data_IF_420509262306
#
_entry.id   IF_420509262306
#
_cell.length_a   1.000
_cell.length_b   1.000
_cell.length_c   1.000
_cell.angle_alpha   90.00
_cell.angle_beta   90.00
_cell.angle_gamma   90.00
#
_symmetry.space_group_name_H-M   'P 1'
#
loop_
_entity.id
_entity.type
_entity.pdbx_description
1 polymer ?
#
# COMPACT_ATOMS: atom_id res chain seq x y z
N UNK A 1 -5.72 24.10 10.01
CA UNK A 1 -5.43 25.14 8.75
C UNK A 1 -4.86 25.04 7.46
N UNK A 2 -6.14 25.29 6.80
CA UNK A 2 -6.81 25.07 5.18
C UNK A 2 -5.74 25.53 4.42
N UNK A 3 -4.99 25.21 3.94
CA UNK A 3 -3.99 25.02 2.86
C UNK A 3 -4.40 24.93 1.76
N UNK A 4 -4.57 26.37 1.08
CA UNK A 4 -5.40 26.15 0.27
C UNK A 4 -5.22 25.65 -1.04
N UNK A 5 -5.45 24.49 -1.52
CA UNK A 5 -5.65 23.99 -2.74
C UNK A 5 -5.47 24.82 -3.83
N UNK A 6 -4.76 25.51 -4.35
CA UNK A 6 -4.65 25.96 -5.73
C UNK A 6 -5.62 25.45 -6.79
N UNK A 7 -6.38 25.81 -7.62
CA UNK A 7 -6.73 24.82 -8.80
C UNK A 7 -5.92 25.25 -10.02
N UNK A 8 -4.46 24.14 -9.97
CA UNK A 8 -4.11 24.19 -10.89
C UNK A 8 -5.07 23.92 -12.35
N UNK A 9 -4.52 25.03 -12.94
CA UNK A 9 -5.80 25.30 -14.80
C UNK A 9 -5.39 23.63 -15.46
N UNK A 10 -5.68 23.37 -15.58
CA UNK A 10 -5.99 21.71 -16.74
C UNK A 10 -4.90 22.26 -17.71
N UNK A 11 -4.07 21.46 -18.04
CA UNK A 11 -3.46 21.49 -19.88
C UNK A 11 -4.79 21.16 -20.98
N UNK A 12 -4.19 21.63 -21.94
CA UNK A 12 -5.35 21.19 -22.77
C UNK A 12 -5.77 19.70 -22.87
N UNK A 13 -4.97 19.45 -23.68
CA UNK A 13 -4.60 17.36 -23.20
C UNK A 13 -4.85 16.80 -22.09
N UNK A 14 -4.83 17.36 -21.15
CA UNK A 14 -5.27 16.64 -19.89
C UNK A 14 -6.55 16.85 -20.04
N UNK A 15 -7.35 18.38 -20.17
CA UNK A 15 -8.22 18.45 -20.67
C UNK A 15 -9.23 17.04 -21.53
N UNK A 16 -8.24 17.62 -22.59
CA UNK A 16 -9.15 15.82 -23.78
C UNK A 16 -9.28 14.56 -23.00
N UNK A 17 -8.02 14.33 -22.41
CA UNK A 17 -8.21 13.14 -21.57
C UNK A 17 -9.18 13.03 -20.28
N UNK A 18 -9.50 13.90 -19.85
CA UNK A 18 -10.64 14.00 -19.31
C UNK A 18 -11.66 13.87 -19.67
N UNK A 19 -12.24 14.79 -20.67
CA UNK A 19 -13.46 13.84 -21.52
C UNK A 19 -13.82 12.80 -22.21
N UNK A 20 -12.62 12.59 -22.56
CA UNK A 20 -12.56 10.74 -23.56
C UNK A 20 -12.79 10.10 -21.79
N UNK A 21 -12.08 9.95 -21.02
CA UNK A 21 -12.40 9.57 -19.97
C UNK A 21 -14.03 9.48 -19.10
N UNK A 22 -14.59 10.76 -19.17
CA UNK A 22 -16.11 10.79 -18.81
C UNK A 22 -17.11 10.40 -19.43
N UNK A 23 -17.14 10.30 -20.95
CA UNK A 23 -17.64 9.38 -22.22
C UNK A 23 -17.83 8.43 -22.09
N UNK A 24 -16.31 7.06 -21.94
CA UNK A 24 -16.35 6.19 -21.57
C UNK A 24 -16.76 5.53 -20.13
N UNK A 25 -16.55 6.33 -19.37
CA UNK A 25 -17.51 6.08 -17.51
C UNK A 25 -19.05 6.16 -18.08
N UNK A 26 -19.65 7.26 -18.74
CA UNK A 26 -20.94 7.02 -19.36
C UNK A 26 -21.70 6.09 -20.11
N UNK A 27 -20.78 4.92 -20.85
CA UNK A 27 -20.98 4.01 -21.35
C UNK A 27 -21.02 3.27 -20.79
N UNK A 28 -20.07 2.81 -19.87
CA UNK A 28 -20.03 1.56 -18.80
C UNK A 28 -21.33 1.73 -17.84
N UNK A 29 -21.06 2.86 -17.61
CA UNK A 29 -22.97 3.23 -16.36
C UNK A 29 -23.84 3.12 -17.02
N UNK A 30 -24.42 2.98 -18.68
CA UNK A 30 -25.24 2.71 -19.14
C UNK A 30 -25.33 1.02 -19.39
N UNK A 31 -24.43 0.50 -19.80
CA UNK A 31 -23.77 -1.26 -19.62
C UNK A 31 -24.72 -1.55 -18.21
N UNK A 32 -24.81 -0.83 -17.00
CA UNK A 32 -24.89 -0.95 -15.99
C UNK A 32 -23.63 -1.44 -14.70
N UNK A 33 -22.07 -1.39 -15.12
CA UNK A 33 -21.18 -1.22 -14.42
C UNK A 33 -21.19 -0.12 -13.14
N UNK A 34 -20.11 -0.69 -12.09
CA UNK A 34 -19.63 0.32 -11.19
C UNK A 34 -18.83 0.77 -11.89
N UNK A 35 -18.85 2.08 -11.83
CA UNK A 35 -17.27 2.39 -11.99
C UNK A 35 -17.33 3.71 -11.34
N UNK A 36 -15.57 4.15 -10.80
CA UNK A 36 -15.44 4.99 -9.91
C UNK A 36 -15.72 6.22 -10.19
N UNK A 37 -15.78 7.64 -9.32
CA UNK A 37 -16.11 8.71 -9.38
C UNK A 37 -14.71 9.27 -10.16
N UNK A 38 -15.01 10.72 -10.81
CA UNK A 38 -14.19 11.29 -11.53
C UNK A 38 -12.76 11.52 -9.82
N UNK A 39 -13.22 11.90 -9.14
CA UNK A 39 -12.21 12.42 -7.88
C UNK A 39 -11.07 11.12 -7.43
N UNK A 40 -11.18 9.48 -8.12
CA UNK A 40 -10.34 8.87 -8.21
C UNK A 40 -9.32 9.21 -9.37
N UNK A 41 -9.52 9.86 -10.38
CA UNK A 41 -8.82 9.61 -11.76
C UNK A 41 -8.23 10.84 -11.04
N UNK A 42 -6.57 11.10 -11.32
CA UNK A 42 -5.53 11.49 -11.09
C UNK A 42 -5.21 12.30 -12.36
N UNK A 43 -4.39 13.28 -12.12
CA UNK A 43 -4.09 14.34 -13.08
C UNK A 43 -2.34 13.84 -13.42
N UNK A 44 -1.49 14.26 -14.10
CA UNK A 44 -0.21 13.78 -14.20
C UNK A 44 0.24 14.64 -13.35
N UNK A 45 0.51 15.53 -12.71
CA UNK A 45 0.86 16.48 -11.96
C UNK A 45 0.46 15.42 -10.37
N UNK A 46 -0.87 15.08 -10.33
CA UNK A 46 -0.57 14.33 -8.83
C UNK A 46 0.01 13.03 -9.28
N UNK A 47 -0.08 12.66 -10.22
CA UNK A 47 0.47 11.09 -10.44
C UNK A 47 2.14 11.14 -9.88
N UNK A 48 2.68 12.38 -10.52
CA UNK A 48 3.97 12.89 -10.43
C UNK A 48 4.56 12.87 -9.05
N UNK A 49 3.76 13.63 -8.03
CA UNK A 49 3.44 13.70 -6.43
C UNK A 49 3.80 12.99 -5.93
N UNK A 50 2.44 11.71 -6.24
CA UNK A 50 2.69 10.46 -5.40
C UNK A 50 3.52 9.43 -5.98
N UNK A 51 4.24 9.03 -7.22
CA UNK A 51 5.44 9.04 -7.02
C UNK A 51 6.37 9.27 -6.55
N UNK A 52 6.65 10.87 -6.10
CA UNK A 52 7.83 11.16 -5.20
C UNK A 52 7.52 10.61 -3.51
N UNK A 53 6.25 10.57 -2.88
CA UNK A 53 5.39 10.08 -1.88
C UNK A 53 6.45 8.73 -1.84
N UNK A 54 6.19 7.79 -3.02
CA UNK A 54 5.84 6.17 -3.26
C UNK A 54 7.87 6.34 -3.00
N UNK A 55 8.61 6.78 -3.56
CA UNK A 55 10.06 6.82 -3.80
C UNK A 55 10.54 6.87 -2.33
N UNK A 56 10.28 7.96 -1.34
CA UNK A 56 10.10 7.84 0.38
C UNK A 56 9.94 6.24 1.03
N UNK A 57 8.48 6.12 0.49
CA UNK A 57 8.00 5.12 0.91
C UNK A 57 9.17 3.62 0.86
N UNK A 58 9.24 3.44 -0.32
CA UNK A 58 10.25 2.36 -1.15
C UNK A 58 11.44 2.35 0.10
N UNK A 59 11.95 3.33 -0.15
CA UNK A 59 13.42 3.73 0.36
C UNK A 59 12.98 3.19 2.14
N UNK A 60 11.79 3.95 2.43
CA UNK A 60 11.99 3.33 4.21
C UNK A 60 11.47 1.96 3.70
N UNK A 61 10.72 0.70 3.43
CA UNK A 61 11.10 -0.14 3.31
C UNK A 61 12.51 -0.99 2.99
N UNK A 62 13.18 -0.45 2.15
CA UNK A 62 14.62 -1.14 1.96
C UNK A 62 15.49 -0.81 2.73
N UNK A 63 15.54 0.67 3.81
CA UNK A 63 16.13 0.52 5.22
C UNK A 63 15.90 -0.61 5.99
N UNK A 64 14.58 -1.03 6.22
CA UNK A 64 13.87 -1.93 7.13
C UNK A 64 14.49 -3.13 6.92
N UNK A 65 14.74 -3.44 5.42
CA UNK A 65 15.26 -4.71 5.21
C UNK A 65 16.83 -4.93 5.66
N UNK A 66 17.29 -3.72 5.38
CA UNK A 66 18.91 -3.46 5.79
C UNK A 66 19.13 -3.67 7.40
N UNK A 67 17.90 -3.63 8.06
CA UNK A 67 17.90 -3.33 9.38
C UNK A 67 17.35 -4.46 10.05
N UNK A 68 16.72 -4.88 9.99
CA UNK A 68 15.63 -5.73 10.98
C UNK A 68 15.96 -7.06 11.15
N UNK A 69 16.51 -8.15 11.66
CA UNK A 69 16.88 -9.06 12.47
C UNK A 69 15.93 -9.43 14.00
N UNK A 70 16.53 -11.01 14.27
CA UNK A 70 15.85 -11.47 15.26
C UNK A 70 16.52 -10.35 16.41
N UNK A 71 16.05 -10.40 17.72
CA UNK A 71 15.86 -9.51 18.70
C UNK A 71 15.43 -8.06 18.61
N UNK A 72 15.58 -7.90 17.10
CA UNK A 72 14.77 -6.13 17.42
C UNK A 72 13.22 -6.32 17.71
N UNK A 73 12.88 -5.24 18.10
CA UNK A 73 11.74 -5.06 18.79
C UNK A 73 10.93 -4.21 17.57
N UNK A 74 9.33 -4.62 17.67
CA UNK A 74 8.67 -3.49 16.63
C UNK A 74 8.72 -2.59 17.18
N UNK A 75 9.40 -1.60 18.26
CA UNK A 75 9.45 -0.24 18.41
C UNK A 75 10.76 0.09 17.82
N UNK A 76 11.63 -0.15 17.85
CA UNK A 76 12.92 -0.62 16.92
C UNK A 76 12.15 -0.07 15.87
N UNK A 77 11.90 -1.05 15.09
CA UNK A 77 11.38 -1.04 13.27
C UNK A 77 10.33 0.66 13.63
N UNK A 78 9.43 0.92 14.50
CA UNK A 78 8.78 1.91 14.69
C UNK A 78 9.78 3.52 14.44
N UNK A 79 10.59 3.30 15.60
CA UNK A 79 11.39 4.25 15.46
C UNK A 79 12.29 4.63 13.98
N UNK A 80 12.86 3.47 13.46
CA UNK A 80 13.48 3.59 11.95
C UNK A 80 12.49 4.32 11.26
N UNK A 81 11.77 3.81 10.70
CA UNK A 81 10.47 4.56 10.05
C UNK A 81 9.99 5.81 10.34
N UNK A 82 10.08 6.24 11.59
CA UNK A 82 9.70 7.27 11.89
C UNK A 82 10.77 8.40 11.17
N UNK A 83 11.99 7.94 12.00
CA UNK A 83 13.23 9.11 11.88
C UNK A 83 13.52 9.25 10.43
N UNK A 84 13.29 8.23 9.67
CA UNK A 84 13.59 8.20 7.91
C UNK A 84 12.84 9.15 7.40
N UNK A 85 11.36 8.78 7.69
CA UNK A 85 10.32 9.31 6.96
C UNK A 85 10.60 10.57 7.38
N UNK A 86 10.61 11.21 8.80
CA UNK A 86 11.31 12.90 9.22
C UNK A 86 12.11 13.76 8.29
N UNK A 87 12.99 12.64 8.54
CA UNK A 87 14.53 13.23 7.83
C UNK A 87 14.11 13.41 5.90
N UNK A 88 13.62 13.12 5.92
CA UNK A 88 12.85 13.14 4.14
C UNK A 88 11.94 13.96 3.83
N UNK A 89 11.60 15.03 5.36
CA UNK A 89 10.64 15.85 4.53
C UNK A 89 9.43 15.12 4.71
N UNK A 90 9.39 14.20 4.69
CA UNK A 90 7.71 13.43 5.15
C UNK A 90 7.03 13.06 6.07
N UNK A 91 5.46 12.91 6.08
CA UNK A 91 5.18 12.63 6.93
C UNK A 91 4.37 10.60 7.17
N UNK A 92 4.72 10.07 8.47
CA UNK A 92 4.16 9.02 8.58
C UNK A 92 2.27 9.09 8.55
N UNK A 93 2.01 8.44 7.90
CA UNK A 93 0.31 8.32 7.68
C UNK A 93 -0.25 7.98 8.58
N UNK A 94 0.17 6.74 9.36
CA UNK A 94 -0.93 6.35 9.93
C UNK A 94 -0.55 6.86 11.82
N UNK A 95 0.40 7.57 11.82
CA UNK A 95 0.78 8.20 13.19
C UNK A 95 -0.56 9.26 13.57
N UNK A 96 -0.94 8.99 14.39
CA UNK A 96 -2.20 9.21 14.76
C UNK A 96 -3.37 9.91 14.02
N UNK A 97 -3.86 9.09 12.87
CA UNK A 97 -4.65 8.63 12.11
C UNK A 97 -5.78 7.95 12.81
N UNK A 98 -6.90 8.18 12.94
CA UNK A 98 -8.07 7.42 14.12
C UNK A 98 -7.47 6.48 15.43
N UNK A 99 -6.52 7.74 15.91
CA UNK A 99 -6.00 7.55 16.99
C UNK A 99 -5.20 6.45 17.12
N UNK A 100 -4.63 5.91 15.66
CA UNK A 100 -3.43 4.77 15.64
C UNK A 100 -1.92 5.57 16.09
N UNK A 101 -1.08 5.18 17.05
CA UNK A 101 -0.05 5.83 17.86
C UNK A 101 1.37 5.83 16.85
N UNK A 102 1.31 5.11 16.04
CA UNK A 102 2.64 4.61 15.89
C UNK A 102 2.60 5.09 14.18
N UNK A 103 3.50 4.91 13.74
CA UNK A 103 4.39 5.32 12.68
C UNK A 103 3.91 4.24 11.09
N UNK A 104 4.00 3.08 11.91
CA UNK A 104 4.33 1.74 10.78
C UNK A 104 3.00 0.87 11.91
N UNK A 105 2.65 0.28 10.47
CA UNK A 105 1.54 -1.17 11.38
C UNK A 105 3.37 -2.77 10.86
N UNK A 106 3.23 -2.89 12.16
CA UNK A 106 3.75 -4.50 12.06
C UNK A 106 3.19 -5.41 12.39
N UNK A 107 2.84 -6.45 11.79
CA UNK A 107 1.65 -7.90 11.80
C UNK A 107 2.62 -8.95 11.62
N UNK A 108 3.07 -9.52 12.74
CA UNK A 108 3.53 -10.55 12.82
C UNK A 108 3.16 -11.78 13.33
N UNK A 109 3.76 -13.13 12.32
CA UNK A 109 2.58 -14.07 12.47
C UNK A 109 1.23 -14.11 11.99
N UNK A 110 0.18 -14.82 12.97
CA UNK A 110 -1.01 -14.28 13.29
C UNK A 110 -1.64 -13.34 13.55
N UNK A 111 -1.16 -11.79 13.66
CA UNK A 111 -1.46 -10.73 13.13
C UNK A 111 -1.73 -10.56 11.63
N UNK A 112 -2.99 -10.26 11.58
CA UNK A 112 -3.25 -10.18 9.77
C UNK A 112 -2.95 -8.83 9.65
N UNK A 113 -3.08 -8.08 10.21
CA UNK A 113 -2.76 -6.51 10.27
C UNK A 113 -3.31 -5.60 10.64
N UNK A 114 -2.48 -4.31 10.87
CA UNK A 114 -2.69 -3.23 11.62
C UNK A 114 -1.78 -3.60 13.10
N UNK A 115 -1.29 -4.04 12.89
CA UNK A 115 -0.47 -4.97 14.19
C UNK A 115 0.42 -3.59 14.70
N UNK A 116 0.53 -2.77 16.09
CA UNK A 116 0.63 -1.89 16.73
C UNK A 116 2.29 -2.44 17.07
N UNK A 117 3.10 -1.31 16.49
CA UNK A 117 4.50 -1.36 17.39
C UNK A 117 4.84 -1.03 18.83
N UNK A 118 5.24 -2.13 20.01
CA UNK A 118 5.66 -2.11 20.95
C UNK A 118 7.20 -2.52 21.47
N UNK A 119 7.45 -2.52 22.39
CA UNK A 119 9.08 -2.68 22.75
C UNK A 119 9.06 -4.04 23.84
N UNK A 120 7.57 -4.40 23.72
CA UNK A 120 7.57 -5.88 24.52
C UNK A 120 7.62 -7.06 22.99
N UNK A 121 7.34 -6.57 21.79
CA UNK A 121 7.27 -7.59 20.93
C UNK A 121 9.07 -7.47 20.23
N UNK A 122 9.21 -8.59 20.35
CA UNK A 122 10.58 -8.55 20.34
C UNK A 122 10.54 -9.94 19.08
N UNK A 123 11.18 -9.53 17.75
CA UNK A 123 11.43 -10.51 16.89
C UNK A 123 12.21 -12.25 16.90
N UNK A 124 11.62 -12.85 17.00
CA UNK A 124 12.46 -14.41 17.00
C UNK A 124 13.04 -15.11 15.79
N UNK A 125 13.70 -16.00 15.89
CA UNK A 125 14.02 -16.74 14.45
C UNK A 125 12.67 -17.26 14.68
N UNK A 126 12.32 -17.75 13.04
CA UNK A 126 11.20 -18.44 12.43
C UNK A 126 9.99 -17.15 12.51
N UNK A 127 10.17 -16.24 12.96
CA UNK A 127 9.28 -15.04 12.57
C UNK A 127 9.26 -14.94 10.68
N UNK A 128 7.60 -14.90 10.77
CA UNK A 128 7.62 -13.55 9.66
C UNK A 128 6.46 -12.39 10.09
N UNK A 129 6.92 -11.02 9.64
CA UNK A 129 6.36 -9.94 10.00
C UNK A 129 5.88 -8.87 8.25
N UNK A 130 5.04 -8.98 8.53
CA UNK A 130 4.74 -7.54 7.22
C UNK A 130 5.00 -6.12 7.92
N UNK A 131 5.69 -5.49 6.98
CA UNK A 131 6.03 -4.05 7.71
C UNK A 131 5.10 -2.93 6.34
N UNK A 132 4.32 -2.37 7.19
CA UNK A 132 3.46 -1.78 5.99
C UNK A 132 3.23 -0.53 6.97
N UNK A 133 4.17 0.37 5.73
CA UNK A 133 4.01 1.60 5.50
C UNK A 133 3.52 2.85 4.65
N UNK A 134 3.20 3.56 5.56
CA UNK A 134 1.99 4.64 4.78
C UNK A 134 2.54 6.14 4.61
N UNK A 135 3.08 6.85 3.44
CA UNK A 135 3.77 8.23 3.41
C UNK A 135 2.80 9.43 3.10
N UNK A 136 2.86 10.32 3.44
CA UNK A 136 2.82 11.52 3.33
C UNK A 136 3.64 12.79 2.84
N UNK A 137 4.02 12.59 1.53
CA UNK A 137 4.91 14.08 0.57
C UNK A 137 4.11 15.37 0.08
N UNK A 138 4.80 16.60 0.69
CA UNK A 138 3.99 17.38 0.12
C UNK A 138 1.98 17.50 -0.11
N UNK A 139 1.65 16.51 0.78
CA UNK A 139 0.25 16.41 0.61
C UNK A 139 -0.41 15.21 -0.48
N UNK A 140 0.61 14.32 -0.66
CA UNK A 140 0.54 13.32 -1.72
C UNK A 140 0.69 11.83 -1.02
N UNK A 141 -0.03 10.81 -1.04
CA UNK A 141 0.05 9.70 -0.20
C UNK A 141 0.77 8.36 -0.95
N UNK A 142 1.61 8.01 -0.29
CA UNK A 142 1.27 6.79 -0.83
C UNK A 142 1.50 5.13 0.61
N UNK A 143 1.57 4.56 -0.19
CA UNK A 143 1.02 2.95 0.61
C UNK A 143 2.05 2.27 0.24
N UNK A 144 2.39 0.89 1.14
CA UNK A 144 3.07 -0.07 0.67
C UNK A 144 3.33 -1.16 1.98
N UNK A 145 3.54 -2.22 1.71
CA UNK A 145 4.35 -3.28 2.95
C UNK A 145 5.30 -4.52 2.16
N UNK A 146 6.02 -4.92 3.20
CA UNK A 146 6.70 -5.67 2.84
C UNK A 146 6.39 -6.93 3.75
N UNK A 147 6.53 -8.16 3.04
CA UNK A 147 7.03 -9.54 4.10
C UNK A 147 8.48 -9.62 4.41
N UNK A 148 8.65 -9.49 5.79
CA UNK A 148 10.26 -10.09 5.82
C UNK A 148 10.35 -11.69 6.83
N UNK A 149 11.28 -12.47 6.75
CA UNK A 149 11.59 -13.42 6.91
C UNK A 149 12.23 -13.65 7.91
N UNK A 150 12.42 -14.08 9.51
CA UNK A 150 13.37 -13.43 10.54
C UNK A 150 14.31 -15.33 10.19
N UNK A 151 15.54 -14.97 10.14
CA UNK A 151 16.43 -15.84 10.48
C UNK A 151 15.99 -17.15 9.51
N UNK A 152 15.62 -18.35 9.93
CA UNK A 152 15.31 -19.44 9.27
C UNK A 152 14.13 -20.08 9.67
N UNK A 153 12.77 -19.61 8.58
CA UNK A 153 11.34 -19.97 8.52
C UNK A 153 10.98 -21.23 8.41
N UNK A 154 9.79 -21.86 9.04
CA UNK A 154 9.86 -23.15 8.20
C UNK A 154 9.43 -23.31 6.59
N UNK A 155 9.54 -24.40 6.04
CA UNK A 155 8.88 -24.44 4.73
C UNK A 155 7.18 -24.01 4.61
N UNK A 156 6.17 -24.29 5.36
CA UNK A 156 5.12 -23.26 5.57
C UNK A 156 5.06 -21.60 4.96
N UNK A 157 5.45 -21.61 6.19
CA UNK A 157 5.84 -19.92 6.14
C UNK A 157 6.44 -19.46 4.86
N UNK A 158 7.82 -19.46 4.39
CA UNK A 158 8.18 -19.44 3.48
C UNK A 158 7.13 -19.56 2.10
N UNK A 159 6.80 -20.61 2.52
CA UNK A 159 5.69 -20.78 0.73
C UNK A 159 4.29 -19.96 1.23
N UNK A 160 4.13 -19.46 2.14
CA UNK A 160 2.85 -18.59 2.66
C UNK A 160 3.66 -17.16 1.76
N UNK A 161 4.37 -16.82 2.55
CA UNK A 161 5.55 -15.27 1.88
C UNK A 161 5.32 -15.24 0.06
N UNK A 162 5.94 -16.33 -0.29
CA UNK A 162 5.99 -16.48 -1.19
C UNK A 162 4.82 -16.67 -2.41
N UNK A 163 3.68 -17.30 -2.09
CA UNK A 163 2.40 -17.42 -2.83
C UNK A 163 1.66 -16.22 -3.08
N UNK A 164 1.87 -15.26 -1.36
CA UNK A 164 1.23 -14.07 -1.18
C UNK A 164 2.11 -12.52 -1.94
N UNK A 165 3.14 -12.97 -2.49
CA UNK A 165 3.83 -12.15 -3.47
C UNK A 165 3.56 -12.41 -4.72
N UNK A 166 3.43 -13.59 -5.17
CA UNK A 166 3.20 -13.96 -6.11
C UNK A 166 1.26 -13.64 -6.74
N UNK A 167 0.74 -13.72 -5.76
CA UNK A 167 -0.37 -12.91 -5.79
C UNK A 167 -0.58 -11.59 -5.98
N UNK A 168 0.12 -10.50 -5.36
CA UNK A 168 0.31 -9.40 -5.85
C UNK A 168 0.87 -9.09 -7.40
N UNK A 169 2.07 -9.81 -7.76
CA UNK A 169 2.90 -9.42 -8.75
C UNK A 169 1.49 -10.26 -9.92
N UNK A 170 1.05 -11.45 -10.06
CA UNK A 170 0.06 -11.83 -10.85
C UNK A 170 -1.50 -10.33 -10.82
N UNK A 171 -1.65 -10.35 -9.60
CA UNK A 171 -2.78 -8.68 -9.93
C UNK A 171 -2.41 -7.56 -10.29
N UNK A 172 -0.83 -7.30 -10.06
CA UNK A 172 -0.46 -6.08 -11.11
C UNK A 172 -0.02 -6.20 -12.30
N UNK A 173 -0.13 -7.60 -13.11
CA UNK A 173 -0.19 -7.42 -14.33
C UNK A 173 -1.91 -7.13 -14.99
N UNK A 174 -2.79 -7.50 -14.20
CA UNK A 174 -4.32 -7.52 -14.41
C UNK A 174 -5.19 -5.56 -14.31
N UNK A 175 -3.84 -4.90 -13.58
CA UNK A 175 -3.92 -3.17 -13.36
C UNK A 175 -3.54 -2.75 -15.07
N UNK A 176 -5.02 -2.62 -15.75
CA UNK A 176 -4.65 -1.88 -17.01
C UNK A 176 -6.11 -1.15 -17.29
N UNK A 177 -5.50 -0.18 -18.23
CA UNK A 177 -6.94 0.63 -18.22
C UNK A 177 -7.74 -0.24 -18.87
N UNK A 178 -9.27 0.13 -18.35
CA UNK A 178 -10.67 -0.36 -18.31
C UNK A 178 -10.72 -1.73 -18.12
N UNK A 179 -9.68 -2.41 -17.48
CA UNK A 179 -9.82 -4.10 -16.69
C UNK A 179 -10.98 -3.66 -16.02
N UNK A 180 -11.29 -4.82 -15.31
CA UNK A 180 -12.34 -4.93 -14.20
C UNK A 180 -11.29 -5.16 -12.90
N UNK A 181 -11.85 -4.57 -11.77
CA UNK A 181 -11.34 -4.88 -10.46
C UNK A 181 -11.53 -6.61 -9.83
N UNK A 182 -12.40 -7.10 -10.06
CA UNK A 182 -12.90 -7.85 -10.18
C UNK A 182 -12.50 -8.77 -11.04
N UNK A 183 -11.28 -8.72 -12.10
CA UNK A 183 -10.62 -9.47 -12.95
C UNK A 183 -9.37 -10.12 -11.89
N UNK A 184 -8.81 -8.43 -11.42
CA UNK A 184 -7.32 -8.77 -10.22
C UNK A 184 -7.49 -9.60 -9.39
N UNK A 185 -8.97 -9.30 -8.55
CA UNK A 185 -9.48 -9.81 -7.41
C UNK A 185 -9.45 -11.98 -7.93
N UNK A 186 -10.17 -11.69 -8.84
CA UNK A 186 -10.01 -13.22 -9.72
C UNK A 186 -8.58 -13.91 -9.85
N UNK A 187 -7.60 -13.66 -10.42
CA UNK A 187 -6.43 -13.82 -10.64
C UNK A 187 -5.65 -14.59 -9.33
N UNK A 188 -6.24 -13.37 -8.06
CA UNK A 188 -5.01 -13.30 -6.71
C UNK A 188 -5.81 -14.79 -6.64
N UNK A 189 -7.57 -14.84 -5.88
CA UNK A 189 -8.26 -16.09 -5.33
C UNK A 189 -7.43 -17.31 -6.44
N UNK A 190 -7.49 -17.65 -7.56
CA UNK A 190 -7.37 -18.50 -8.42
C UNK A 190 -6.36 -19.16 -7.85
N UNK A 191 -4.81 -18.27 -8.04
CA UNK A 191 -3.88 -18.23 -7.23
C UNK A 191 -3.51 -19.19 -5.90
N UNK A 192 -4.29 -17.99 -4.98
CA UNK A 192 -4.46 -18.65 -3.83
C UNK A 192 -4.43 -20.20 -3.80
N UNK A 193 -6.01 -19.96 -4.40
CA UNK A 193 -6.92 -21.42 -3.93
C UNK A 193 -5.63 -22.42 -4.81
N UNK A 194 -5.17 -22.95 -5.91
CA UNK A 194 -4.14 -23.45 -6.50
C UNK A 194 -3.10 -23.70 -6.28
N UNK A 195 -2.36 -23.37 -4.84
CA UNK A 195 -1.88 -23.44 -4.17
C UNK A 195 -2.23 -24.00 -2.35
N UNK A 196 -3.41 -23.80 -2.30
CA UNK A 196 -3.88 -24.39 -1.09
C UNK A 196 -4.24 -23.34 0.52
N UNK A 197 -4.42 -22.21 -0.33
CA UNK A 197 -4.66 -20.92 1.09
C UNK A 197 -6.46 -20.59 -0.25
N UNK A 198 -6.31 -18.91 0.85
CA UNK A 198 -7.72 -18.91 0.95
C UNK A 198 -7.63 -16.99 1.38
N UNK A 199 -8.14 -16.46 0.32
CA UNK A 199 -8.02 -14.89 0.53
C UNK A 199 -9.01 -14.66 1.77
N UNK A 200 -8.30 -13.69 2.68
CA UNK A 200 -8.98 -12.90 3.98
C UNK A 200 -10.42 -12.10 3.18
N UNK A 201 -11.54 -12.74 2.99
CA UNK A 201 -12.47 -12.00 2.05
C UNK A 201 -13.60 -10.63 3.04
N UNK A 202 -12.93 -10.67 4.34
CA UNK A 202 -13.37 -9.66 5.55
C UNK A 202 -12.17 -8.19 5.13
N UNK A 203 -11.12 -8.31 4.50
CA UNK A 203 -10.52 -6.97 4.39
C UNK A 203 -9.94 -7.21 3.04
N UNK A 204 -9.96 -6.03 2.19
CA UNK A 204 -10.35 -5.12 0.97
C UNK A 204 -8.84 -4.45 0.82
N UNK A 205 -8.24 -4.92 -0.45
CA UNK A 205 -7.64 -3.70 -0.60
C UNK A 205 -8.03 -2.34 -1.42
N UNK A 206 -7.15 -1.60 -1.23
CA UNK A 206 -7.89 -0.03 -1.83
C UNK A 206 -6.42 1.46 -2.69
N UNK A 207 -7.28 2.27 -3.30
CA UNK A 207 -6.13 2.96 -3.99
C UNK A 207 -5.61 4.07 -2.86
N UNK A 208 -4.89 4.51 -2.70
CA UNK A 208 -4.12 6.06 -2.33
C UNK A 208 -3.36 6.99 -3.46
N UNK A 209 -3.58 8.01 -2.29
CA UNK A 209 -2.91 9.35 -3.34
C UNK A 209 -3.27 10.71 -3.16
N UNK A 210 -4.42 11.22 -2.92
CA UNK A 210 -4.67 12.34 -2.19
C UNK A 210 -5.42 12.15 -0.98
N UNK A 211 -5.68 11.24 -0.28
CA UNK A 211 -6.57 11.42 0.96
C UNK A 211 -5.81 9.61 1.53
N UNK A 212 -6.06 9.50 2.76
CA UNK A 212 -5.44 8.59 3.21
C UNK A 212 -6.81 7.59 4.28
#
# INVERSE_FOLDING_TARGET
>A
MRLFKSKEKLSESESVYLADIEQKIKAYKAKGYRVPTRKMIKTAAQIKGIRRSAAINTAVLDLVAAHIHEGMTTEEIDTLVYNFTIAHGAIPAPLNYEGFPKSVCTSINEVVCHGIPTPDRVLQEGDIINVDVSTIYRGYFSDSSRMYCIGEVSEEKRKLVQVTRECVDLGLTMVKPWNFLGDMAQVINDHARENGYSIVVEIGGHGVGLEF
#
